data_IF_676116187962
#
_entry.id   IF_676116187962
#
_cell.length_a   1.000
_cell.length_b   1.000
_cell.length_c   1.000
_cell.angle_alpha   90.00
_cell.angle_beta   90.00
_cell.angle_gamma   90.00
#
_symmetry.space_group_name_H-M   'P 1'
#
loop_
_entity.id
_entity.type
_entity.pdbx_description
1 polymer ?
#
# COMPACT_ATOMS: atom_id res chain seq x y z
N UNK A 1 -23.73 19.70 -1.01
CA UNK A 1 -23.14 18.49 -1.87
C UNK A 1 -22.36 17.14 -1.23
N UNK A 2 -22.58 15.95 -1.36
CA UNK A 2 -21.93 14.96 -0.56
C UNK A 2 -21.48 14.33 -1.77
N UNK A 3 -19.99 13.83 -1.93
CA UNK A 3 -19.91 12.64 -2.97
C UNK A 3 -18.81 12.03 -2.04
N UNK A 4 -19.52 10.38 -2.76
CA UNK A 4 -19.38 8.99 -1.65
C UNK A 4 -18.58 8.51 -3.01
N UNK A 5 -17.12 7.47 -2.70
CA UNK A 5 -16.18 6.88 -3.49
C UNK A 5 -16.41 5.64 -2.44
N UNK A 6 -16.67 4.24 -3.15
CA UNK A 6 -16.34 3.31 -2.74
C UNK A 6 -14.84 2.79 -2.48
N UNK A 7 -14.44 2.79 -1.30
CA UNK A 7 -13.49 1.52 -1.37
C UNK A 7 -13.19 0.41 -0.19
N UNK A 8 -12.12 -0.22 0.25
CA UNK A 8 -11.80 -1.53 1.38
C UNK A 8 -11.28 -1.32 2.19
N UNK A 9 -11.32 -1.82 3.51
CA UNK A 9 -10.39 -2.04 4.60
C UNK A 9 -10.65 -3.45 4.35
N UNK A 10 -8.97 -3.95 5.00
CA UNK A 10 -8.41 -5.32 4.78
C UNK A 10 -8.27 -5.95 6.11
N UNK A 11 -8.97 -6.84 6.52
CA UNK A 11 -9.03 -7.65 7.57
C UNK A 11 -8.59 -9.01 7.32
N UNK A 12 -7.49 -8.97 7.40
CA UNK A 12 -6.11 -10.33 7.63
C UNK A 12 -6.49 -10.60 5.17
N UNK A 13 -6.75 -11.30 4.80
CA UNK A 13 -7.39 -12.04 3.41
C UNK A 13 -9.11 -11.22 3.31
N UNK A 14 -9.72 -10.58 4.23
CA UNK A 14 -10.81 -10.32 3.82
C UNK A 14 -10.86 -8.60 3.35
N UNK A 15 -11.31 -8.34 2.43
CA UNK A 15 -11.64 -6.78 1.89
C UNK A 15 -13.39 -6.76 2.27
N UNK A 16 -13.53 -5.45 3.52
CA UNK A 16 -14.44 -5.21 4.01
C UNK A 16 -15.06 -3.60 3.32
N UNK A 17 -16.12 -3.62 2.67
CA UNK A 17 -16.39 -1.98 2.26
C UNK A 17 -16.33 -1.31 3.11
N UNK A 18 -15.32 -0.04 2.37
CA UNK A 18 -15.36 0.99 3.06
C UNK A 18 -16.31 2.22 1.98
N UNK A 19 -16.91 3.26 2.42
CA UNK A 19 -17.27 4.48 1.73
C UNK A 19 -16.14 5.69 2.15
N UNK A 20 -16.02 6.25 1.20
CA UNK A 20 -15.34 7.47 1.68
C UNK A 20 -16.12 8.55 1.27
N UNK A 21 -16.83 9.60 2.02
CA UNK A 21 -18.02 10.36 2.07
C UNK A 21 -17.03 11.86 1.85
N UNK A 22 -17.21 13.11 1.03
CA UNK A 22 -16.44 13.94 1.12
C UNK A 22 -17.58 15.13 0.97
N UNK A 23 -17.48 15.90 1.88
CA UNK A 23 -18.48 17.31 2.04
C UNK A 23 -17.15 18.31 2.05
N UNK A 24 -17.75 19.58 1.30
CA UNK A 24 -17.32 21.16 1.57
C UNK A 24 -18.34 21.91 2.17
N UNK A 25 -18.07 22.06 3.12
CA UNK A 25 -18.68 23.84 3.92
C UNK A 25 -18.28 25.10 4.19
N UNK A 26 -19.26 26.09 4.30
CA UNK A 26 -18.31 27.25 4.72
C UNK A 26 -17.61 27.16 5.71
N UNK A 27 -16.83 28.06 6.06
CA UNK A 27 -15.85 28.07 7.58
C UNK A 27 -14.59 28.04 7.40
N UNK A 28 -13.93 28.03 8.95
CA UNK A 28 -12.61 28.23 8.08
C UNK A 28 -12.02 27.32 7.75
N UNK A 29 -10.72 27.21 6.63
CA UNK A 29 -9.86 26.23 6.07
C UNK A 29 -9.47 25.54 7.05
N UNK A 30 -9.94 23.91 6.98
CA UNK A 30 -9.55 22.57 7.18
C UNK A 30 -9.98 21.68 6.99
N UNK A 31 -8.40 20.99 6.74
CA UNK A 31 -9.10 19.59 5.85
C UNK A 31 -9.33 18.26 7.56
N UNK A 32 -10.56 17.81 7.55
CA UNK A 32 -10.15 16.61 8.50
C UNK A 32 -10.67 15.18 7.75
N UNK A 33 -10.26 14.58 8.67
CA UNK A 33 -10.55 13.10 8.15
C UNK A 33 -11.14 12.17 9.67
N UNK A 34 -12.48 11.71 9.72
CA UNK A 34 -13.05 10.60 10.45
C UNK A 34 -13.49 9.18 10.52
N UNK A 35 -13.81 9.05 10.80
CA UNK A 35 -14.08 7.43 10.69
C UNK A 35 -13.20 6.52 11.04
N UNK A 36 -12.14 6.53 12.44
CA UNK A 36 -11.86 5.38 12.98
C UNK A 36 -10.30 5.48 11.85
N UNK A 37 -9.65 5.95 11.57
CA UNK A 37 -8.61 6.27 10.40
C UNK A 37 -7.36 6.53 11.39
N UNK A 38 -6.49 5.17 10.64
CA UNK A 38 -4.68 5.50 11.90
C UNK A 38 -3.86 6.84 11.26
N UNK A 39 -2.71 6.11 11.77
CA UNK A 39 -2.05 7.43 11.19
C UNK A 39 -1.50 7.43 9.85
N UNK A 40 -1.67 6.51 9.41
CA UNK A 40 -1.54 6.73 7.94
C UNK A 40 -2.22 7.57 6.88
N UNK A 41 -3.70 6.99 7.42
CA UNK A 41 -4.81 7.59 6.59
C UNK A 41 -4.89 9.24 7.34
N UNK A 42 -4.76 9.32 8.11
CA UNK A 42 -4.36 10.88 9.01
C UNK A 42 -3.50 11.56 8.04
N UNK A 43 -2.52 11.04 7.37
CA UNK A 43 -1.40 11.46 6.53
C UNK A 43 -1.91 11.88 5.03
N UNK A 44 -3.07 11.28 4.62
CA UNK A 44 -3.87 11.19 3.31
C UNK A 44 -3.60 12.61 3.04
N UNK A 45 -4.52 13.58 3.66
CA UNK A 45 -4.39 14.29 3.73
C UNK A 45 -3.09 15.92 2.79
N UNK A 46 -2.13 15.48 3.43
CA UNK A 46 -0.88 16.07 3.01
C UNK A 46 -0.46 15.30 1.76
N UNK A 47 -0.98 14.15 1.77
CA UNK A 47 -0.32 14.03 -0.06
C UNK A 47 -1.42 14.04 -0.93
N UNK A 48 -2.58 13.65 -0.45
CA UNK A 48 -4.11 14.48 -1.13
C UNK A 48 -3.67 15.49 -1.93
N UNK A 49 -3.59 16.86 -1.04
CA UNK A 49 -3.50 18.52 -1.18
C UNK A 49 -1.76 18.41 -2.15
N UNK A 50 -0.88 18.06 -1.96
CA UNK A 50 0.27 17.90 -2.20
C UNK A 50 0.04 17.69 -3.93
N UNK A 51 -0.61 16.08 -4.12
CA UNK A 51 -0.69 15.65 -5.83
C UNK A 51 -2.19 16.88 -6.24
N UNK A 52 -2.69 17.16 -5.58
CA UNK A 52 -3.73 17.85 -6.33
C UNK A 52 -3.30 19.64 -6.75
N UNK A 53 -2.56 20.04 -5.46
CA UNK A 53 -1.64 21.08 -5.69
C UNK A 53 -0.56 21.13 -6.92
N UNK A 54 0.29 19.96 -7.15
CA UNK A 54 0.94 19.76 -8.55
C UNK A 54 -0.05 19.77 -9.58
N UNK A 55 -1.08 19.13 -9.85
CA UNK A 55 -1.56 19.05 -11.01
C UNK A 55 -2.39 20.94 -11.31
N UNK A 56 -1.91 21.89 -10.25
CA UNK A 56 -2.41 23.32 -11.06
C UNK A 56 -3.78 23.19 -9.99
N UNK A 57 -4.24 22.41 -9.55
CA UNK A 57 -5.78 22.48 -8.54
C UNK A 57 -5.92 22.59 -6.80
N UNK A 58 -6.00 24.17 -6.90
CA UNK A 58 -6.26 24.96 -5.40
C UNK A 58 -7.02 24.09 -4.87
N UNK A 59 -7.17 23.44 -3.49
CA UNK A 59 -8.12 23.37 -2.50
C UNK A 59 -8.76 24.72 -2.42
N UNK A 60 -10.56 24.25 -2.15
CA UNK A 60 -11.10 25.62 -1.85
C UNK A 60 -10.38 26.27 -0.73
N UNK A 61 -11.01 27.31 0.07
CA UNK A 61 -10.73 27.66 1.58
C UNK A 61 -12.00 27.62 2.10
N UNK A 62 -12.39 26.59 2.45
CA UNK A 62 -13.28 25.77 3.44
C UNK A 62 -13.30 24.73 4.25
N UNK A 63 -14.37 24.53 5.03
CA UNK A 63 -14.23 23.16 5.82
C UNK A 63 -14.17 21.95 5.17
N UNK A 64 -13.13 21.43 4.46
CA UNK A 64 -13.00 19.90 4.01
C UNK A 64 -13.69 18.96 5.06
N UNK A 65 -14.91 18.04 4.96
CA UNK A 65 -14.08 16.52 5.82
C UNK A 65 -14.69 15.82 5.02
N UNK A 66 -13.80 14.69 5.33
CA UNK A 66 -13.68 13.29 4.95
C UNK A 66 -14.38 12.38 5.72
N UNK A 67 -15.52 11.62 5.50
CA UNK A 67 -15.91 10.71 6.34
C UNK A 67 -15.75 9.31 6.27
N UNK A 68 -14.72 8.37 6.64
CA UNK A 68 -14.87 6.77 6.74
C UNK A 68 -15.50 5.88 6.93
N UNK A 69 -16.67 5.40 6.61
CA UNK A 69 -17.98 4.90 6.81
C UNK A 69 -17.52 3.26 6.64
N UNK A 70 -17.86 2.19 7.29
CA UNK A 70 -18.31 2.42 8.60
C UNK A 70 -17.49 2.87 9.62
N UNK A 71 -17.82 3.22 11.06
CA UNK A 71 -16.92 4.01 11.87
C UNK A 71 -16.17 2.97 12.93
N UNK A 72 -17.07 2.16 12.83
CA UNK A 72 -16.78 0.57 13.47
C UNK A 72 -15.38 -0.31 13.01
N UNK A 73 -15.06 -0.02 11.72
CA UNK A 73 -14.16 -0.97 11.51
C UNK A 73 -12.48 -0.13 11.21
N UNK A 74 -11.49 -0.57 11.48
CA UNK A 74 -10.37 0.16 11.72
C UNK A 74 -9.83 0.52 10.03
N UNK A 75 -9.43 1.83 9.55
CA UNK A 75 -9.03 1.87 8.49
C UNK A 75 -7.13 2.44 8.65
N UNK A 76 -6.71 1.32 7.86
CA UNK A 76 -4.97 1.18 8.09
C UNK A 76 -4.54 1.72 6.49
N UNK A 77 -3.41 2.25 6.53
CA UNK A 77 -2.59 2.21 5.60
C UNK A 77 -3.37 3.30 4.50
N UNK A 78 -2.28 3.21 3.35
CA UNK A 78 -1.68 4.30 2.21
C UNK A 78 -3.21 4.25 1.07
N UNK A 79 -3.67 3.57 0.47
CA UNK A 79 -4.50 3.19 -0.04
C UNK A 79 -5.74 4.25 -0.03
N UNK A 80 -5.93 4.50 0.80
CA UNK A 80 -7.24 5.81 0.83
C UNK A 80 -6.99 6.81 0.31
N UNK A 81 -5.59 7.18 0.43
CA UNK A 81 -5.33 8.63 -0.99
C UNK A 81 -6.12 8.80 -2.28
N UNK A 82 -5.99 7.93 -2.52
CA UNK A 82 -7.14 7.62 -3.97
C UNK A 82 -8.46 7.44 -3.94
N UNK A 83 -9.08 7.31 -2.98
CA UNK A 83 -10.54 7.42 -3.37
C UNK A 83 -11.11 8.94 -2.11
N UNK A 84 -9.87 9.26 -1.56
CA UNK A 84 -10.39 10.31 -0.57
C UNK A 84 -10.00 11.44 -1.92
N UNK A 85 -8.90 11.85 -2.68
CA UNK A 85 -8.78 12.10 -3.74
C UNK A 85 -9.99 12.46 -4.81
N UNK A 86 -10.41 11.25 -5.13
CA UNK A 86 -11.23 10.88 -6.23
C UNK A 86 -12.90 11.57 -5.49
N UNK A 87 -13.19 11.06 -4.12
CA UNK A 87 -14.26 11.87 -3.67
C UNK A 87 -14.51 13.51 -3.55
N UNK A 88 -13.03 14.05 -3.28
CA UNK A 88 -12.62 15.60 -3.43
C UNK A 88 -13.09 16.30 -4.44
N UNK A 89 -12.31 15.69 -5.81
CA UNK A 89 -12.50 15.86 -6.69
C UNK A 89 -14.34 15.90 -7.64
N UNK A 90 -14.65 15.23 -6.92
CA UNK A 90 -16.00 14.49 -6.94
C UNK A 90 -17.07 16.00 -6.73
N UNK A 91 -16.83 16.13 -5.28
CA UNK A 91 -17.46 17.50 -4.09
C UNK A 91 -17.25 18.52 -5.02
N UNK A 92 -16.14 18.69 -5.96
CA UNK A 92 -15.30 20.22 -6.20
C UNK A 92 -16.14 19.81 -8.25
N UNK A 93 -16.36 19.30 -8.16
CA UNK A 93 -17.50 19.12 -9.51
C UNK A 93 -16.72 18.73 -10.65
N UNK A 94 -15.25 18.44 -10.43
CA UNK A 94 -14.23 18.04 -11.66
C UNK A 94 -14.62 16.98 -12.52
N UNK A 95 -14.80 15.89 -11.60
CA UNK A 95 -14.97 14.60 -11.96
C UNK A 95 -16.98 14.41 -11.58
N UNK A 96 -17.44 13.97 -12.28
CA UNK A 96 -18.61 13.21 -12.09
C UNK A 96 -18.77 12.11 -10.91
N UNK A 97 -19.68 12.58 -9.95
CA UNK A 97 -20.14 12.15 -8.61
C UNK A 97 -20.49 10.26 -9.13
N UNK A 98 -21.25 10.27 -9.99
CA UNK A 98 -21.90 9.15 -10.90
C UNK A 98 -21.12 7.93 -11.53
N UNK A 99 -20.04 8.72 -12.38
CA UNK A 99 -19.23 7.71 -12.62
C UNK A 99 -18.22 6.89 -11.80
N UNK A 100 -17.58 7.92 -10.86
CA UNK A 100 -16.82 7.50 -9.69
C UNK A 100 -17.35 6.08 -8.95
N UNK A 101 -18.56 6.46 -8.60
CA UNK A 101 -19.93 5.64 -7.33
C UNK A 101 -19.53 3.90 -8.50
N UNK A 102 -19.15 3.83 -9.75
CA UNK A 102 -19.75 2.61 -10.26
C UNK A 102 -18.19 2.49 -10.23
N UNK A 103 -17.21 2.43 -9.33
CA UNK A 103 -15.65 1.86 -9.17
C UNK A 103 -15.40 1.84 -7.86
N UNK A 104 -14.99 0.53 -6.93
CA UNK A 104 -14.09 0.75 -6.08
C UNK A 104 -12.65 1.25 -6.15
N UNK A 105 -12.45 2.42 -5.54
CA UNK A 105 -10.63 2.72 -5.61
C UNK A 105 -9.86 2.51 -4.88
N UNK A 106 -8.39 1.95 -4.87
CA UNK A 106 -7.28 2.09 -3.81
C UNK A 106 -5.94 2.46 -4.54
N UNK A 107 -5.04 2.94 -4.13
CA UNK A 107 -3.94 3.72 -4.23
C UNK A 107 -3.65 5.18 -3.34
N UNK A 108 -2.41 4.49 -2.97
CA UNK A 108 -1.46 5.78 -2.60
C UNK A 108 -0.84 6.72 -3.35
N UNK A 109 -0.86 8.01 -3.04
CA UNK A 109 -0.70 9.29 -3.79
C UNK A 109 0.34 9.32 -3.62
N UNK A 110 1.66 9.72 -4.42
CA UNK A 110 2.67 10.28 -4.36
C UNK A 110 2.48 12.00 -4.46
N UNK A 111 3.49 12.91 -3.93
CA UNK A 111 2.86 14.34 -4.15
C UNK A 111 3.27 15.12 -5.28
N UNK A 112 3.79 14.38 -6.48
CA UNK A 112 3.82 15.13 -7.81
C UNK A 112 2.37 14.28 -8.62
N UNK A 113 1.63 13.33 -7.57
CA UNK A 113 0.38 13.37 -8.38
C UNK A 113 0.36 11.63 -8.88
N UNK A 114 1.28 10.62 -9.18
CA UNK A 114 1.66 9.83 -9.24
C UNK A 114 0.77 8.60 -8.58
N UNK A 115 -0.13 7.62 -9.03
CA UNK A 115 -0.25 6.63 -7.99
C UNK A 115 0.06 5.39 -7.82
N UNK A 116 0.58 5.48 -6.69
CA UNK A 116 1.47 4.39 -6.48
C UNK A 116 1.20 3.05 -5.96
N UNK A 117 1.82 2.01 -5.81
CA UNK A 117 1.11 0.73 -5.63
C UNK A 117 1.00 0.61 -3.98
N UNK A 118 -0.01 -0.34 -3.27
CA UNK A 118 -0.42 -0.34 -1.96
C UNK A 118 -0.83 -1.86 -2.35
N UNK A 119 -0.29 -2.31 -0.90
CA UNK A 119 -1.01 -4.01 -0.40
C UNK A 119 -2.42 -4.01 -0.98
N UNK A 120 -2.42 -5.35 -1.45
CA UNK A 120 -4.68 -5.63 -1.22
C UNK A 120 -5.10 -5.35 -2.34
N UNK A 121 -4.34 -5.07 -3.82
CA UNK A 121 -5.28 -4.87 -4.79
C UNK A 121 -6.19 -6.35 -5.88
N UNK A 122 -5.46 -7.12 -5.34
CA UNK A 122 -6.03 -8.34 -6.16
C UNK A 122 -7.52 -8.56 -4.88
N UNK A 123 -7.49 -8.55 -3.75
CA UNK A 123 -8.21 -8.68 -2.58
C UNK A 123 -9.21 -7.35 -3.08
N UNK A 124 -9.13 -6.30 -3.11
CA UNK A 124 -10.14 -5.09 -3.95
C UNK A 124 -10.66 -5.35 -5.06
N UNK A 125 -10.10 -6.22 -5.96
CA UNK A 125 -10.44 -6.61 -7.43
C UNK A 125 -11.89 -7.77 -6.91
N UNK A 126 -11.73 -8.11 -6.18
CA UNK A 126 -12.16 -9.67 -5.57
C UNK A 126 -13.21 -9.15 -5.24
N UNK A 127 -13.38 -8.08 -4.22
CA UNK A 127 -14.29 -7.30 -3.66
C UNK A 127 -15.25 -6.78 -4.64
N UNK A 128 -14.60 -6.07 -5.26
CA UNK A 128 -15.31 -5.25 -6.80
C UNK A 128 -16.23 -6.10 -7.72
N UNK A 129 -15.57 -7.29 -7.55
CA UNK A 129 -16.48 -8.42 -8.74
C UNK A 129 -17.32 -8.73 -8.15
N UNK A 130 -17.28 -9.08 -6.61
CA UNK A 130 -19.01 -8.93 -5.35
C UNK A 130 -19.59 -8.32 -5.68
N UNK A 131 -19.45 -7.05 -5.86
CA UNK A 131 -20.46 -5.78 -5.69
C UNK A 131 -20.99 -5.20 -7.40
N UNK A 132 -20.52 -6.61 -8.21
CA UNK A 132 -20.77 -5.71 -9.72
C UNK A 132 -19.88 -4.31 -10.43
N UNK A 133 -18.80 -4.05 -9.67
CA UNK A 133 -18.66 -2.64 -9.73
C UNK A 133 -17.13 -3.07 -10.64
N UNK A 134 -16.69 -1.75 -11.02
CA UNK A 134 -15.35 -1.60 -11.61
C UNK A 134 -14.26 -1.47 -10.38
N UNK A 135 -12.94 -1.38 -10.72
CA UNK A 135 -11.82 -1.27 -9.63
C UNK A 135 -11.08 -0.64 -10.51
N UNK A 136 -11.13 1.15 -9.56
CA UNK A 136 -9.68 1.90 -9.72
C UNK A 136 -8.60 1.92 -9.01
N UNK A 137 -6.95 1.11 -9.37
CA UNK A 137 -5.76 0.47 -9.05
C UNK A 137 -4.71 1.86 -9.46
N UNK A 138 -3.31 1.24 -9.04
CA UNK A 138 -2.41 1.63 -9.44
C UNK A 138 -1.93 1.26 -11.14
N UNK A 139 -1.37 1.79 -11.87
CA UNK A 139 -0.68 1.60 -13.38
C UNK A 139 0.19 -0.43 -12.99
N UNK A 140 0.94 -0.15 -11.72
CA UNK A 140 1.45 -0.84 -11.53
C UNK A 140 1.09 -2.25 -11.21
N UNK A 141 -0.16 -2.23 -10.49
CA UNK A 141 -0.75 -3.12 -9.81
C UNK A 141 -1.96 -3.75 -10.73
N UNK A 142 -2.10 -2.99 -12.40
CA UNK A 142 -3.55 -3.66 -13.06
C UNK A 142 -3.23 -5.15 -13.50
N UNK A 143 -1.97 -5.46 -13.81
CA UNK A 143 -2.12 -7.13 -14.21
C UNK A 143 -2.36 -7.97 -12.89
N UNK A 144 -2.13 -7.64 -11.55
CA UNK A 144 -2.35 -8.26 -10.53
C UNK A 144 -4.15 -8.27 -10.29
N UNK A 145 -4.18 -7.16 -10.36
CA UNK A 145 -6.26 -6.83 -10.32
C UNK A 145 -6.65 -7.85 -11.43
N UNK A 146 -6.52 -7.87 -12.70
CA UNK A 146 -6.35 -8.65 -13.44
C UNK A 146 -6.89 -10.30 -13.41
N UNK A 147 -6.30 -10.91 -12.24
CA UNK A 147 -6.57 -12.06 -11.84
C UNK A 147 -8.03 -12.37 -11.10
N UNK A 148 -8.16 -10.90 -10.54
CA UNK A 148 -10.21 -11.02 -10.54
C UNK A 148 -10.73 -11.33 -11.74
N UNK A 149 -11.40 -12.29 -12.65
CA UNK A 149 -12.14 -12.33 -13.62
C UNK A 149 -13.19 -11.08 -13.59
N UNK A 150 -13.56 -10.78 -14.81
CA UNK A 150 -15.03 -10.09 -14.82
C UNK A 150 -14.94 -8.64 -13.91
N UNK A 151 -13.96 -7.60 -13.99
CA UNK A 151 -14.23 -6.84 -13.29
C UNK A 151 -13.14 -5.42 -14.37
N UNK A 152 -14.61 -4.57 -14.65
CA UNK A 152 -13.44 -3.29 -15.19
C UNK A 152 -12.55 -2.56 -14.13
N UNK A 153 -10.62 -2.87 -14.86
CA UNK A 153 -10.02 -2.09 -14.14
C UNK A 153 -9.61 -1.09 -14.78
N UNK A 154 -9.55 0.24 -14.51
CA UNK A 154 -8.88 1.34 -14.49
C UNK A 154 -7.52 1.37 -14.17
N UNK A 155 -6.35 1.26 -14.43
CA UNK A 155 -5.09 1.24 -14.44
C UNK A 155 -4.16 2.29 -14.13
N UNK A 156 -4.53 3.57 -13.30
CA UNK A 156 -4.23 4.72 -13.47
C UNK A 156 -2.66 4.94 -12.91
N UNK A 157 -1.67 5.43 -14.19
CA UNK A 157 -0.40 5.79 -13.61
C UNK A 157 0.10 6.96 -12.64
N UNK A 158 -1.33 8.00 -13.11
CA UNK A 158 -0.99 9.35 -12.25
C UNK A 158 -2.71 10.04 -12.42
N UNK A 159 -3.06 10.85 -11.62
CA UNK A 159 -4.07 11.56 -11.54
C UNK A 159 -5.11 11.91 -12.48
N UNK A 160 -3.74 12.93 -13.41
CA UNK A 160 -4.27 13.47 -14.51
C UNK A 160 -4.52 12.26 -15.30
N UNK A 161 -4.13 11.37 -16.22
CA UNK A 161 -4.16 10.71 -17.01
C UNK A 161 -5.76 9.58 -16.67
N UNK A 162 -5.94 9.60 -15.15
CA UNK A 162 -7.46 8.94 -14.66
C UNK A 162 -8.23 9.83 -14.98
N UNK A 163 -8.44 11.16 -14.88
CA UNK A 163 -9.39 12.20 -14.65
C UNK A 163 -9.49 12.12 -16.47
N UNK A 164 -8.09 12.45 -17.56
CA UNK A 164 -8.50 12.27 -18.64
C UNK A 164 -9.32 10.75 -19.49
N UNK A 165 -9.22 9.51 -18.73
CA UNK A 165 -10.29 8.61 -18.82
C UNK A 165 -11.73 8.95 -18.02
N UNK A 166 -11.50 9.07 -16.95
CA UNK A 166 -13.13 9.55 -16.68
C UNK A 166 -13.86 10.58 -16.98
N UNK A 167 -13.38 11.50 -17.92
CA UNK A 167 -13.79 12.77 -18.78
C UNK A 167 -13.89 11.93 -19.79
N UNK A 168 -13.50 10.76 -20.91
CA UNK A 168 -13.38 9.79 -22.16
C UNK A 168 -12.79 10.92 -22.93
N UNK A 169 -11.81 12.13 -22.62
CA UNK A 169 -10.87 12.59 -23.09
C UNK A 169 -9.88 11.82 -24.05
N UNK A 170 -9.20 10.94 -22.93
CA UNK A 170 -7.75 9.67 -22.84
C UNK A 170 -8.48 8.91 -22.35
N UNK A 171 -8.71 7.32 -23.28
CA UNK A 171 -9.03 6.57 -22.37
C UNK A 171 -7.35 5.70 -21.99
N UNK A 172 -7.36 5.08 -20.49
CA UNK A 172 -6.57 4.30 -20.50
C UNK A 172 -6.38 2.65 -21.33
N UNK A 173 -5.42 2.34 -21.77
CA UNK A 173 -5.87 0.87 -22.04
C UNK A 173 -5.82 -0.10 -21.36
N UNK A 174 -6.70 -1.01 -21.25
CA UNK A 174 -6.92 -2.09 -20.16
C UNK A 174 -5.58 -2.97 -19.90
N UNK A 175 -5.22 -3.28 -18.71
CA UNK A 175 -4.00 -3.84 -18.36
C UNK A 175 -3.65 -5.61 -18.95
N UNK A 176 -2.51 -5.57 -18.93
CA UNK A 176 -2.25 -6.86 -19.50
C UNK A 176 -2.82 -7.79 -18.55
N UNK A 177 -3.36 -9.48 -18.57
CA UNK A 177 -3.36 -10.50 -17.92
C UNK A 177 -2.13 -10.37 -16.83
N UNK A 178 -1.86 -10.49 -15.64
CA UNK A 178 -1.46 -11.22 -14.49
C UNK A 178 -0.34 -12.31 -15.32
N UNK A 179 1.06 -12.55 -15.19
CA UNK A 179 1.57 -13.43 -15.41
C UNK A 179 1.98 -13.94 -14.03
N UNK A 180 2.06 -15.81 -14.06
CA UNK A 180 2.32 -16.55 -12.88
C UNK A 180 3.68 -16.39 -13.44
N UNK A 181 4.64 -15.56 -12.26
CA UNK A 181 6.34 -16.25 -12.39
C UNK A 181 6.57 -17.59 -11.93
N UNK A 182 6.52 -18.20 -12.73
CA UNK A 182 7.27 -19.65 -12.16
C UNK A 182 8.61 -19.46 -11.47
N UNK A 183 8.48 -19.50 -9.95
CA UNK A 183 9.67 -19.54 -9.19
C UNK A 183 10.83 -20.55 -9.65
N UNK A 184 12.17 -19.78 -9.76
CA UNK A 184 13.00 -20.77 -10.32
C UNK A 184 13.34 -21.90 -8.92
N UNK A 185 13.26 -23.25 -9.49
CA UNK A 185 13.55 -24.32 -8.33
C UNK A 185 14.06 -23.50 -7.34
N UNK A 186 14.09 -23.51 -6.11
CA UNK A 186 14.36 -23.30 -4.69
C UNK A 186 15.25 -24.48 -4.45
N UNK A 187 16.35 -23.84 -3.73
CA UNK A 187 17.09 -24.86 -2.85
C UNK A 187 16.51 -26.00 -2.50
N UNK A 188 17.25 -27.43 -2.75
CA UNK A 188 16.32 -28.76 -2.22
C UNK A 188 17.19 -28.76 -0.66
N UNK A 189 15.83 -29.16 0.05
CA UNK A 189 15.84 -29.45 1.53
C UNK A 189 17.09 -30.32 2.35
N UNK A 190 17.55 -31.03 0.91
CA UNK A 190 18.64 -31.70 1.11
C UNK A 190 20.52 -31.17 1.64
N UNK A 191 20.19 -29.94 1.28
CA UNK A 191 21.31 -28.90 1.21
C UNK A 191 21.25 -28.27 2.25
N UNK A 192 20.44 -28.10 3.00
CA UNK A 192 20.17 -27.46 4.47
C UNK A 192 20.62 -28.91 5.42
N UNK A 193 21.70 -28.39 6.11
CA UNK A 193 22.27 -29.14 7.32
C UNK A 193 21.29 -29.14 7.93
N UNK A 194 21.69 -30.36 9.40
CA UNK A 194 20.75 -30.46 10.61
C UNK A 194 19.38 -29.61 10.05
N UNK A 195 18.84 -29.56 11.37
CA UNK A 195 17.15 -28.74 11.63
C UNK A 195 16.67 -30.13 11.07
N UNK A 196 16.66 -31.26 11.14
CA UNK A 196 15.45 -32.85 11.18
C UNK A 196 14.37 -32.13 11.72
N UNK A 197 14.07 -31.74 12.74
CA UNK A 197 12.67 -31.46 12.85
C UNK A 197 12.00 -30.47 12.31
N UNK A 198 12.39 -29.52 11.78
CA UNK A 198 11.44 -28.56 10.70
C UNK A 198 11.53 -28.93 9.53
N UNK A 199 12.98 -30.31 8.76
CA UNK A 199 12.81 -30.62 7.58
C UNK A 199 11.57 -31.47 7.79
N UNK A 200 10.97 -32.41 8.99
CA UNK A 200 10.67 -33.07 8.70
C UNK A 200 8.86 -32.50 9.11
N UNK A 201 8.85 -31.33 9.82
CA UNK A 201 7.32 -30.61 9.46
C UNK A 201 7.39 -30.25 8.13
N UNK A 202 8.36 -29.46 7.29
CA UNK A 202 7.86 -29.06 6.31
C UNK A 202 7.50 -30.38 4.85
N UNK A 203 7.43 -31.37 5.31
CA UNK A 203 7.56 -32.42 4.28
C UNK A 203 6.02 -32.77 5.16
N UNK A 204 5.95 -33.17 6.45
CA UNK A 204 4.41 -33.27 6.78
C UNK A 204 3.23 -32.81 5.97
N UNK A 205 3.68 -31.05 6.10
CA UNK A 205 2.82 -29.92 5.94
C UNK A 205 2.38 -29.69 4.02
N UNK A 206 3.81 -30.24 3.61
CA UNK A 206 3.34 -30.59 1.74
C UNK A 206 2.55 -31.91 1.35
N UNK A 207 3.39 -32.93 2.13
CA UNK A 207 2.24 -33.92 1.76
C UNK A 207 0.53 -33.87 2.09
N UNK A 208 0.34 -33.02 3.57
CA UNK A 208 -0.97 -32.68 4.06
C UNK A 208 -1.66 -31.60 3.71
N UNK A 209 -1.11 -30.92 2.65
CA UNK A 209 -1.88 -29.53 2.61
C UNK A 209 -2.07 -28.22 3.42
N UNK A 210 -1.06 -28.62 4.52
CA UNK A 210 -1.07 -27.68 6.00
C UNK A 210 -0.27 -26.35 5.79
N UNK A 211 -0.71 -25.16 6.55
CA UNK A 211 -0.20 -24.32 6.32
C UNK A 211 0.78 -24.16 7.55
N UNK A 212 2.30 -23.97 7.12
CA UNK A 212 3.31 -24.17 7.92
C UNK A 212 3.65 -22.45 7.98
N UNK A 213 4.11 -22.01 9.74
CA UNK A 213 4.71 -20.53 10.01
C UNK A 213 6.02 -21.14 10.65
N UNK A 214 7.22 -20.69 9.84
CA UNK A 214 8.39 -20.91 10.65
C UNK A 214 8.91 -19.71 10.99
N UNK A 215 9.08 -19.06 12.21
CA UNK A 215 9.28 -17.93 13.02
C UNK A 215 11.19 -18.42 13.35
N UNK A 216 12.22 -17.70 12.39
CA UNK A 216 13.25 -17.70 12.39
C UNK A 216 13.64 -16.75 13.43
N UNK A 217 14.76 -16.64 14.77
CA UNK A 217 15.20 -15.85 15.18
C UNK A 217 16.60 -14.92 13.90
N UNK A 218 16.76 -14.13 13.71
CA UNK A 218 17.88 -13.58 12.80
C UNK A 218 19.10 -14.05 13.51
N UNK A 219 19.81 -14.85 12.63
CA UNK A 219 21.06 -15.17 13.46
C UNK A 219 22.03 -14.09 14.01
N UNK A 220 22.03 -14.25 15.66
CA UNK A 220 22.88 -12.96 16.13
C UNK A 220 24.43 -13.18 15.23
N UNK A 221 24.53 -11.59 15.46
CA UNK A 221 25.42 -11.04 14.44
C UNK A 221 27.09 -11.97 14.60
N UNK A 222 27.01 -12.88 14.95
CA UNK A 222 28.28 -14.23 14.57
C UNK A 222 29.06 -14.17 13.23
N UNK A 223 28.34 -14.02 11.81
CA UNK A 223 28.35 -14.37 10.99
C UNK A 223 29.17 -12.85 10.24
N UNK A 224 29.42 -11.74 11.04
CA UNK A 224 29.85 -10.55 10.24
C UNK A 224 31.40 -10.45 10.42
N UNK A 225 31.99 -11.96 11.12
CA UNK A 225 33.29 -11.33 11.56
C UNK A 225 34.18 -13.01 10.81
N UNK A 226 33.55 -13.46 10.28
CA UNK A 226 33.95 -14.72 9.37
C UNK A 226 33.96 -14.43 7.75
N UNK A 227 33.63 -13.44 7.28
CA UNK A 227 33.13 -13.13 6.01
C UNK A 227 34.45 -11.85 5.45
N UNK A 228 34.85 -11.64 6.34
CA UNK A 228 36.00 -10.21 6.34
C UNK A 228 37.33 -10.63 6.53
N UNK A 229 37.70 -11.86 6.20
CA UNK A 229 38.88 -12.14 5.93
C UNK A 229 40.07 -11.90 4.59
N UNK A 230 40.30 -10.42 4.39
CA UNK A 230 40.75 -10.51 2.88
C UNK A 230 42.06 -11.47 3.01
N UNK A 231 41.99 -11.97 1.59
CA UNK A 231 43.70 -12.75 1.08
C UNK A 231 44.95 -11.84 1.44
N UNK A 232 45.66 -12.31 2.60
CA UNK A 232 46.74 -12.13 3.11
C UNK A 232 47.67 -11.57 1.78
N UNK A 233 48.06 -10.57 1.96
CA UNK A 233 48.98 -9.30 0.42
C UNK A 233 48.61 -8.08 0.76
N UNK A 234 50.11 -7.65 1.58
CA UNK A 234 50.55 -5.98 1.13
C UNK A 234 50.43 -5.14 2.98
N UNK A 235 51.15 -5.41 3.80
CA UNK A 235 51.66 -4.34 4.59
C UNK A 235 51.62 -2.74 4.29
N UNK A 236 50.38 -1.78 4.54
CA UNK A 236 50.29 -0.51 4.48
C UNK A 236 49.74 0.09 6.12
N UNK A 237 51.21 0.72 6.55
CA UNK A 237 50.88 1.20 7.79
C UNK A 237 50.03 2.41 8.03
N UNK A 238 48.71 2.45 8.79
CA UNK A 238 47.75 3.25 8.63
C UNK A 238 47.48 3.73 9.98
N UNK A 239 48.43 4.26 10.69
CA UNK A 239 48.28 5.06 11.96
C UNK A 239 47.11 6.24 11.72
N UNK A 240 45.79 5.57 12.37
CA UNK A 240 44.53 6.52 13.52
C UNK A 240 44.32 5.48 13.87
N UNK A 241 44.51 5.33 15.16
CA UNK A 241 42.94 5.19 16.07
C UNK A 241 43.02 5.81 16.90
N UNK A 242 41.32 6.27 16.92
CA UNK A 242 40.77 6.93 18.07
C UNK A 242 40.57 6.25 19.03
N UNK A 243 40.42 6.91 20.55
CA UNK A 243 40.51 6.46 21.81
C UNK A 243 39.35 5.82 21.93
N UNK A 244 39.18 5.05 22.55
CA UNK A 244 38.25 4.32 23.29
C UNK A 244 37.53 5.09 24.47
N UNK A 245 36.94 6.05 24.71
CA UNK A 245 35.91 6.37 25.66
C UNK A 245 35.34 5.73 26.48
N UNK A 246 35.71 4.74 27.88
CA UNK A 246 34.74 4.34 29.15
C UNK A 246 33.46 5.17 29.59
N UNK A 247 32.60 4.37 29.07
CA UNK A 247 30.88 5.22 29.49
C UNK A 247 31.33 3.70 30.76
N UNK A 248 31.25 4.45 32.05
CA UNK A 248 30.69 3.67 33.14
C UNK A 248 29.47 3.96 33.54
N UNK A 249 28.58 2.63 33.14
CA UNK A 249 27.37 2.54 33.87
C UNK A 249 26.73 2.33 35.67
N UNK A 250 25.96 3.74 35.70
CA UNK A 250 25.86 3.00 37.46
C UNK A 250 24.49 2.29 37.57
N UNK A 251 24.44 0.96 38.35
CA UNK A 251 23.53 0.86 38.27
C UNK A 251 22.62 0.96 39.57
N UNK A 252 21.12 2.09 39.40
CA UNK A 252 20.13 2.01 40.70
C UNK A 252 18.92 1.86 39.92
N UNK A 253 17.92 0.57 40.00
CA UNK A 253 16.60 0.70 39.95
C UNK A 253 16.09 -0.18 41.50
N UNK A 254 15.85 0.33 42.70
CA UNK A 254 15.01 -0.04 43.73
C UNK A 254 13.56 -0.18 43.18
#
# INVERSE_FOLDING_TARGET
MVALVKTVAYLGLEARAVEVQCSIAPGLPKFNIVGLADKAVGESKERVRAALSAMGLALPPKRITINLSPADLPKEGSHYDLPIALALLAVMGIVDAEQVADFVAVGELALDGRVVASPGVLLAALHASQQDAGLICPAAQGAEARWASDVAIVAAPDLVALLNHLKGTQRLPDPPPGEVETAAPGPDLRQVKGQETAKRALEIAAAGGHNLLKMAQPPIAFHATAASRPPSGHLGTNRNRPKADTLKGDPSWS
#
